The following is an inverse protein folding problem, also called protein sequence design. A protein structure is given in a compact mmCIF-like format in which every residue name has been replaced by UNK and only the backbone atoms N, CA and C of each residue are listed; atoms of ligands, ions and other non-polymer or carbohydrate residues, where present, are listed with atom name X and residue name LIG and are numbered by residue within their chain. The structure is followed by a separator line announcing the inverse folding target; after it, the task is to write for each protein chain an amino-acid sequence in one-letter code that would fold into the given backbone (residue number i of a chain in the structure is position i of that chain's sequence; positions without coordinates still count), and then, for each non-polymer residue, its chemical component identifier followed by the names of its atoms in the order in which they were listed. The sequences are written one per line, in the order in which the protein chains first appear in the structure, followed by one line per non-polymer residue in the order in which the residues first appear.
data_IF_653889372379
#
_entry.id   IF_653889372379
#
_cell.length_a   1.000
_cell.length_b   1.000
_cell.length_c   1.000
_cell.angle_alpha   90.00
_cell.angle_beta   90.00
_cell.angle_gamma   90.00
#
_symmetry.space_group_name_H-M   'P 1'
#
loop_
_entity.id
_entity.type
_entity.pdbx_description
1 polymer ?
#
# COMPACT_ATOMS: atom_id res chain seq x y z
N UNK A 1 -31.94 -17.87 23.30
CA UNK A 1 -31.61 -18.20 21.86
C UNK A 1 -30.48 -17.75 21.64
N UNK A 2 -29.41 -18.41 21.71
CA UNK A 2 -28.23 -18.23 21.18
C UNK A 2 -27.80 -18.93 19.88
N UNK A 3 -28.02 -17.98 18.52
CA UNK A 3 -27.89 -18.28 17.06
C UNK A 3 -26.46 -19.22 17.12
N UNK A 4 -26.13 -20.48 17.42
CA UNK A 4 -24.89 -20.53 16.80
C UNK A 4 -24.75 -21.08 15.22
N UNK A 5 -24.71 -20.39 14.73
CA UNK A 5 -24.20 -20.58 13.54
C UNK A 5 -23.31 -21.68 13.07
N UNK A 6 -23.76 -22.57 12.51
CA UNK A 6 -23.10 -23.76 12.36
C UNK A 6 -21.82 -23.42 11.57
N UNK A 7 -20.64 -23.91 11.72
CA UNK A 7 -19.20 -23.86 11.10
C UNK A 7 -19.14 -23.84 8.99
N UNK A 8 -20.46 -24.63 9.01
CA UNK A 8 -20.62 -25.00 7.35
C UNK A 8 -21.04 -23.84 6.72
N UNK A 9 -21.92 -23.07 7.85
CA UNK A 9 -23.01 -21.73 7.45
C UNK A 9 -22.20 -20.63 6.95
N UNK A 10 -21.23 -20.35 8.10
CA UNK A 10 -20.36 -19.46 8.13
C UNK A 10 -19.36 -19.46 6.85
N UNK A 11 -19.05 -20.88 6.69
CA UNK A 11 -17.92 -21.46 5.11
C UNK A 11 -18.93 -20.78 3.95
N UNK A 12 -19.58 -20.97 3.80
CA UNK A 12 -21.04 -20.44 2.75
C UNK A 12 -21.41 -19.12 2.71
N UNK A 13 -21.35 -18.17 3.56
CA UNK A 13 -21.48 -16.62 3.55
C UNK A 13 -19.84 -16.35 3.48
N UNK A 14 -18.57 -17.02 3.64
CA UNK A 14 -17.59 -16.50 3.81
C UNK A 14 -17.13 -16.26 2.41
N UNK A 15 -16.84 -17.48 1.49
CA UNK A 15 -16.99 -18.00 0.69
C UNK A 15 -18.27 -16.85 -0.49
N UNK A 16 -19.06 -16.82 0.12
CA UNK A 16 -19.91 -16.12 -1.00
C UNK A 16 -19.99 -14.49 -1.64
N UNK A 17 -19.20 -13.90 -0.19
CA UNK A 17 -18.72 -12.54 -0.04
C UNK A 17 -17.59 -12.31 -1.15
N UNK A 18 -16.39 -13.03 -0.48
CA UNK A 18 -15.41 -13.20 -1.63
C UNK A 18 -15.65 -13.61 -3.26
N UNK A 19 -16.64 -14.34 -3.23
CA UNK A 19 -16.84 -14.97 -4.84
C UNK A 19 -17.95 -13.45 -5.94
N UNK A 20 -18.55 -12.91 -4.84
CA UNK A 20 -19.34 -11.63 -4.91
C UNK A 20 -18.16 -10.60 -5.42
N UNK A 21 -17.56 -10.01 -4.71
CA UNK A 21 -16.45 -9.33 -4.53
C UNK A 21 -16.00 -9.75 -6.37
N UNK A 22 -15.25 -10.97 -6.52
CA UNK A 22 -14.73 -11.09 -7.31
C UNK A 22 -15.88 -10.79 -8.85
N UNK A 23 -16.48 -11.36 -8.88
CA UNK A 23 -17.89 -11.12 -10.06
C UNK A 23 -17.94 -9.27 -10.81
N UNK A 24 -17.83 -8.68 -9.37
CA UNK A 24 -17.95 -7.38 -9.46
C UNK A 24 -16.51 -6.41 -9.85
N UNK A 25 -15.49 -6.83 -8.91
CA UNK A 25 -14.06 -5.98 -8.70
C UNK A 25 -12.70 -6.95 -9.78
N UNK A 26 -12.79 -8.22 -10.14
CA UNK A 26 -12.31 -8.99 -10.85
C UNK A 26 -11.49 -9.79 -9.21
N UNK A 27 -10.59 -11.00 -9.74
CA UNK A 27 -9.67 -11.87 -9.01
C UNK A 27 -8.50 -11.47 -8.49
N UNK A 28 -7.99 -10.39 -8.91
CA UNK A 28 -7.03 -9.73 -8.51
C UNK A 28 -7.50 -8.75 -7.03
N UNK A 29 -8.62 -8.03 -6.60
CA UNK A 29 -8.86 -7.56 -5.99
C UNK A 29 -9.96 -8.28 -5.17
N UNK A 30 -10.21 -9.46 -5.15
CA UNK A 30 -11.20 -10.66 -4.57
C UNK A 30 -10.29 -11.43 -3.81
N UNK A 31 -8.62 -11.55 -4.11
CA UNK A 31 -7.52 -12.05 -3.83
C UNK A 31 -7.01 -11.68 -2.40
N UNK A 32 -7.24 -10.39 -2.06
CA UNK A 32 -6.50 -9.23 -1.38
C UNK A 32 -8.36 -9.53 -0.04
N UNK A 33 -8.95 -9.40 -0.68
CA UNK A 33 -9.98 -9.28 0.65
C UNK A 33 -10.30 -10.69 1.05
N UNK A 34 -10.15 -12.11 0.23
CA UNK A 34 -10.25 -13.82 0.51
C UNK A 34 -8.76 -13.85 1.88
N UNK A 35 -7.83 -12.76 1.25
CA UNK A 35 -6.93 -12.61 2.40
C UNK A 35 -6.88 -12.33 3.69
N UNK A 36 -7.36 -11.42 3.78
CA UNK A 36 -7.44 -10.39 5.01
C UNK A 36 -8.60 -10.88 5.61
N UNK A 37 -9.54 -11.64 5.60
CA UNK A 37 -10.71 -12.56 6.14
C UNK A 37 -10.05 -13.62 6.39
N UNK A 38 -8.88 -14.58 5.50
CA UNK A 38 -8.46 -15.79 6.15
C UNK A 38 -7.20 -15.56 7.36
N UNK A 39 -6.68 -14.40 7.47
CA UNK A 39 -5.60 -13.89 8.19
C UNK A 39 -6.34 -13.46 9.76
N UNK A 40 -7.39 -12.67 9.48
CA UNK A 40 -8.14 -11.94 10.79
C UNK A 40 -8.56 -13.18 11.43
N UNK A 41 -8.96 -14.30 10.97
CA UNK A 41 -10.28 -15.58 11.27
C UNK A 41 -8.54 -16.28 11.87
N UNK A 42 -7.28 -16.89 11.10
CA UNK A 42 -6.63 -17.52 12.03
C UNK A 42 -5.79 -17.01 13.05
N UNK A 43 -5.76 -15.03 13.22
CA UNK A 43 -5.19 -14.60 13.73
C UNK A 43 -6.18 -14.72 15.42
N UNK A 44 -7.36 -14.82 15.30
CA UNK A 44 -8.52 -15.25 16.61
C UNK A 44 -8.23 -16.80 17.22
N UNK A 45 -7.45 -17.80 16.91
CA UNK A 45 -6.87 -18.88 17.64
C UNK A 45 -5.82 -18.59 18.58
N UNK A 46 -4.68 -18.01 17.97
CA UNK A 46 -3.03 -17.35 18.44
C UNK A 46 -3.40 -16.53 18.87
N UNK A 47 -4.14 -15.74 19.15
CA UNK A 47 -4.36 -14.54 20.10
C UNK A 47 -4.84 -15.26 21.50
N UNK A 48 -5.86 -15.80 21.38
CA UNK A 48 -6.43 -16.44 22.89
C UNK A 48 -5.42 -17.56 23.27
N UNK A 49 -4.62 -18.00 22.69
CA UNK A 49 -4.13 -19.10 23.33
C UNK A 49 -2.32 -18.02 23.61
N UNK A 50 -1.94 -16.75 22.80
CA UNK A 50 -0.73 -16.42 23.43
C UNK A 50 -1.70 -15.26 25.01
N UNK A 51 -2.93 -14.87 24.78
CA UNK A 51 -3.40 -15.01 26.12
C UNK A 51 -3.29 -15.08 26.90
N UNK A 52 -3.50 -16.95 27.09
CA UNK A 52 -3.26 -17.95 27.78
C UNK A 52 -1.99 -17.85 28.26
N UNK A 53 -0.95 -18.14 27.79
CA UNK A 53 0.25 -18.35 27.66
C UNK A 53 1.22 -17.04 28.42
N UNK A 54 0.49 -15.82 28.33
CA UNK A 54 1.03 -15.10 28.98
C UNK A 54 0.27 -14.62 30.28
N UNK A 55 -1.06 -15.11 30.98
CA UNK A 55 -1.50 -15.56 31.93
C UNK A 55 -0.73 -16.29 32.88
N UNK A 56 -0.59 -17.60 32.61
CA UNK A 56 0.06 -18.57 32.43
C UNK A 56 1.97 -18.03 33.00
N UNK A 57 2.39 -17.41 32.12
CA UNK A 57 3.96 -16.84 32.49
C UNK A 57 3.46 -15.84 33.47
N UNK A 58 2.47 -14.75 33.63
CA UNK A 58 2.38 -14.21 34.87
C UNK A 58 2.14 -14.84 35.93
N UNK A 59 1.15 -16.14 36.17
CA UNK A 59 1.07 -16.59 37.41
C UNK A 59 2.17 -17.82 37.68
N UNK A 60 2.98 -18.08 36.96
CA UNK A 60 3.92 -19.28 37.52
C UNK A 60 5.10 -19.30 36.55
N UNK A 61 6.34 -18.82 36.83
CA UNK A 61 7.54 -19.01 35.87
C UNK A 61 7.87 -17.66 34.90
N UNK A 62 8.44 -17.00 35.73
CA UNK A 62 9.43 -16.00 35.23
C UNK A 62 10.65 -16.79 34.71
N UNK A 63 10.41 -18.10 33.44
CA UNK A 63 11.42 -18.89 33.39
C UNK A 63 11.69 -18.63 31.57
N UNK A 64 13.01 -18.70 31.56
CA UNK A 64 13.60 -18.96 29.83
C UNK A 64 12.52 -19.42 29.68
N UNK A 65 12.44 -20.53 29.74
CA UNK A 65 11.46 -21.68 29.23
C UNK A 65 10.23 -21.05 28.67
N UNK A 66 9.66 -20.31 29.45
CA UNK A 66 8.23 -19.43 28.94
C UNK A 66 8.31 -18.79 27.74
N UNK A 67 9.42 -18.28 27.59
CA UNK A 67 9.70 -17.33 26.34
C UNK A 67 10.66 -18.15 25.05
N UNK A 68 11.11 -19.00 25.43
CA UNK A 68 11.04 -20.23 24.47
C UNK A 68 10.13 -20.73 23.43
N UNK A 69 9.00 -21.63 24.95
CA UNK A 69 7.50 -21.90 24.22
C UNK A 69 7.05 -20.85 23.88
N UNK A 70 6.49 -19.57 24.22
CA UNK A 70 5.91 -18.72 23.16
C UNK A 70 6.55 -17.94 21.85
N UNK A 71 7.95 -18.42 21.78
CA UNK A 71 8.60 -17.85 20.49
C UNK A 71 8.28 -19.25 19.19
N UNK A 72 8.22 -20.79 20.12
CA UNK A 72 8.31 -22.24 19.48
C UNK A 72 7.08 -22.12 18.86
N UNK A 73 5.71 -21.13 19.64
CA UNK A 73 4.28 -21.25 19.44
C UNK A 73 4.19 -20.38 17.96
N UNK A 74 4.96 -19.27 18.11
CA UNK A 74 4.63 -18.28 16.98
C UNK A 74 5.53 -18.82 15.84
N UNK A 75 6.65 -19.46 16.48
CA UNK A 75 7.26 -19.94 14.75
C UNK A 75 6.33 -21.50 14.17
N UNK A 76 5.89 -21.90 14.61
CA UNK A 76 4.78 -23.59 14.60
C UNK A 76 3.81 -22.88 13.87
N UNK A 77 2.96 -21.71 14.40
CA UNK A 77 1.60 -20.72 13.97
C UNK A 77 2.09 -20.12 12.34
N UNK A 78 2.75 -19.48 12.70
CA UNK A 78 3.65 -18.91 11.28
C UNK A 78 3.58 -20.30 9.99
N UNK A 79 4.06 -21.18 10.07
CA UNK A 79 4.56 -22.26 9.20
C UNK A 79 3.02 -22.56 9.28
N UNK A 80 1.85 -22.60 10.08
CA UNK A 80 0.86 -23.47 9.98
C UNK A 80 -0.16 -22.36 9.29
N UNK A 81 0.07 -21.17 9.74
CA UNK A 81 -0.83 -19.74 8.76
C UNK A 81 -0.49 -20.11 7.04
N UNK A 82 1.07 -20.24 7.02
CA UNK A 82 1.46 -20.28 5.69
C UNK A 82 0.89 -21.32 4.52
N UNK A 83 1.11 -22.44 5.49
CA UNK A 83 0.26 -23.95 4.65
C UNK A 83 -0.90 -23.92 3.92
N UNK A 84 -1.48 -22.94 5.22
CA UNK A 84 -2.96 -23.54 5.26
C UNK A 84 -3.53 -22.20 4.03
N UNK A 85 -2.80 -20.95 4.28
CA UNK A 85 -3.28 -19.95 3.21
C UNK A 85 -2.33 -20.62 1.45
N UNK A 86 -1.20 -21.11 0.94
CA UNK A 86 -1.44 -21.94 0.26
C UNK A 86 -2.26 -23.00 -0.40
N UNK A 87 -2.60 -23.80 0.52
CA UNK A 87 -4.31 -24.72 0.02
C UNK A 87 -5.12 -23.90 0.32
N UNK A 88 -5.58 -22.96 0.62
CA UNK A 88 -6.87 -21.76 0.49
C UNK A 88 -6.73 -21.43 -0.69
N UNK A 89 -5.70 -20.47 -0.99
CA UNK A 89 -5.18 -19.76 -2.64
C UNK A 89 -5.41 -21.25 -4.01
N UNK A 90 -4.87 -22.75 -3.63
CA UNK A 90 -4.83 -23.21 -5.06
C UNK A 90 -6.44 -23.78 -4.83
N UNK A 91 -7.48 -23.87 -3.83
CA UNK A 91 -8.62 -23.86 -3.87
C UNK A 91 -9.63 -23.26 -4.54
N UNK A 92 -9.24 -21.84 -4.04
CA UNK A 92 -9.80 -20.23 -4.56
C UNK A 92 -9.24 -20.63 -5.81
N UNK A 93 -8.43 -20.29 -6.21
CA UNK A 93 -8.02 -20.19 -8.18
C UNK A 93 -8.23 -21.39 -8.79
N UNK A 94 -8.74 -22.88 -7.93
CA UNK A 94 -9.47 -24.41 -9.10
C UNK A 94 -11.05 -23.50 -9.13
N UNK A 95 -11.56 -23.23 -8.31
CA UNK A 95 -12.96 -22.50 -8.09
C UNK A 95 -13.69 -21.47 -8.84
N UNK A 96 -12.30 -20.54 -8.94
CA UNK A 96 -12.49 -19.35 -9.84
C UNK A 96 -12.07 -19.78 -11.40
N UNK A 97 -11.62 -21.12 -11.51
CA UNK A 97 -11.19 -21.24 -12.95
C UNK A 97 -9.63 -20.80 -13.37
N UNK A 98 -9.13 -19.90 -12.45
CA UNK A 98 -7.88 -19.53 -12.84
C UNK A 98 -6.60 -19.61 -12.68
N UNK A 99 -6.66 -21.38 -12.23
CA UNK A 99 -5.45 -22.23 -12.17
C UNK A 99 -5.02 -22.35 -13.52
N UNK A 100 -5.84 -22.82 -14.65
CA UNK A 100 -5.31 -22.93 -15.95
C UNK A 100 -5.46 -21.52 -16.93
N UNK A 101 -5.07 -20.73 -16.61
CA UNK A 101 -4.64 -19.15 -17.08
C UNK A 101 -3.45 -19.83 -18.14
N UNK A 102 -3.85 -19.34 -19.50
CA UNK A 102 -2.80 -19.89 -20.43
C UNK A 102 -0.82 -19.11 -19.79
N UNK A 103 -0.52 -20.74 -20.19
CA UNK A 103 1.08 -19.77 -19.62
C UNK A 103 1.61 -18.70 -20.06
N UNK A 104 2.27 -17.94 -18.81
CA UNK A 104 2.66 -16.65 -18.63
C UNK A 104 3.31 -15.55 -19.76
N UNK A 105 3.78 -16.86 -20.68
CA UNK A 105 4.06 -16.29 -22.46
C UNK A 105 3.20 -15.82 -23.39
N UNK A 106 1.89 -16.40 -23.30
CA UNK A 106 0.95 -15.72 -23.96
C UNK A 106 0.65 -14.86 -23.64
N UNK A 107 0.64 -14.11 -22.54
CA UNK A 107 0.34 -12.59 -22.04
C UNK A 107 1.00 -11.72 -22.41
N UNK A 108 -0.01 -10.76 -22.99
CA UNK A 108 0.46 -9.62 -24.25
C UNK A 108 1.70 -8.73 -23.15
N UNK A 109 2.65 -8.10 -23.87
CA UNK A 109 3.35 -6.72 -24.28
C UNK A 109 2.60 -6.14 -22.61
N UNK A 110 3.14 -5.27 -21.83
CA UNK A 110 2.65 -4.00 -21.17
C UNK A 110 2.74 -3.01 -21.56
N UNK A 111 1.81 -2.05 -22.10
CA UNK A 111 1.71 -0.78 -23.08
C UNK A 111 3.30 -0.03 -22.82
N UNK A 112 3.50 -0.08 -21.81
CA UNK A 112 4.79 0.88 -21.82
C UNK A 112 5.87 0.46 -21.79
N UNK A 113 5.96 -1.49 -22.29
CA UNK A 113 6.96 -1.92 -22.84
C UNK A 113 7.92 -1.07 -24.21
N UNK A 114 9.12 -0.97 -23.98
CA UNK A 114 10.04 -0.52 -24.93
C UNK A 114 10.87 -1.78 -25.60
N UNK A 115 11.34 -1.38 -27.02
CA UNK A 115 11.95 -2.74 -27.92
C UNK A 115 12.30 -2.32 -29.11
N UNK A 116 13.08 -2.68 -29.66
CA UNK A 116 13.06 -3.18 -31.53
C UNK A 116 11.74 -4.09 -31.89
N UNK A 117 10.76 -3.81 -32.91
CA UNK A 117 10.41 -4.14 -33.36
C UNK A 117 10.90 -5.76 -34.02
N UNK A 118 10.52 -6.92 -33.29
CA UNK A 118 11.10 -8.23 -34.12
C UNK A 118 9.94 -9.42 -33.75
N UNK A 119 9.80 -10.60 -34.04
CA UNK A 119 9.28 -11.67 -34.34
C UNK A 119 9.43 -12.56 -32.76
N UNK A 120 8.30 -12.41 -31.96
CA UNK A 120 8.28 -13.19 -30.83
C UNK A 120 8.41 -14.90 -31.75
N UNK A 121 9.35 -15.34 -30.46
CA UNK A 121 9.31 -17.12 -30.89
C UNK A 121 8.73 -18.14 -30.85
N UNK A 122 7.76 -17.64 -30.05
CA UNK A 122 6.25 -18.39 -29.44
C UNK A 122 5.10 -18.68 -30.23
N UNK A 123 4.96 -16.77 -30.76
CA UNK A 123 3.57 -17.02 -31.16
C UNK A 123 3.74 -16.60 -32.61
N UNK A 124 5.03 -16.22 -33.22
CA UNK A 124 5.16 -15.64 -34.32
C UNK A 124 4.82 -14.14 -34.59
N UNK A 125 3.91 -13.87 -33.73
CA UNK A 125 3.51 -12.17 -34.66
C UNK A 125 4.49 -11.21 -34.17
N UNK A 126 4.66 -9.73 -34.38
CA UNK A 126 5.42 -8.87 -34.26
C UNK A 126 5.11 -8.32 -33.45
N UNK A 127 6.27 -7.71 -32.30
CA UNK A 127 6.35 -7.64 -31.28
C UNK A 127 7.47 -6.60 -30.43
N UNK A 128 7.26 -5.88 -29.88
CA UNK A 128 8.73 -5.29 -29.22
C UNK A 128 9.57 -6.52 -28.44
N UNK A 129 10.74 -6.42 -29.14
CA UNK A 129 11.58 -6.87 -28.04
C UNK A 129 12.53 -6.57 -27.31
N UNK A 130 13.25 -7.39 -26.42
CA UNK A 130 14.28 -6.38 -25.92
C UNK A 130 15.46 -7.13 -25.05
N UNK A 131 16.56 -6.73 -25.42
CA UNK A 131 17.80 -8.20 -24.65
C UNK A 131 17.46 -7.98 -23.38
N UNK A 132 17.05 -9.70 -23.31
CA UNK A 132 17.52 -9.94 -21.59
C UNK A 132 18.95 -9.82 -20.84
N UNK A 133 19.42 -10.03 -21.62
CA UNK A 133 21.41 -9.86 -20.80
C UNK A 133 21.25 -8.76 -20.52
N UNK A 134 21.36 -7.16 -21.08
CA UNK A 134 21.18 -5.83 -21.14
C UNK A 134 20.24 -5.73 -19.93
N UNK A 135 18.82 -6.65 -19.77
CA UNK A 135 18.09 -5.82 -18.43
C UNK A 135 18.87 -6.82 -17.37
N UNK A 136 19.14 -7.78 -17.28
CA UNK A 136 19.71 -8.67 -16.32
C UNK A 136 20.81 -8.09 -15.74
N UNK A 137 22.10 -7.69 -16.52
CA UNK A 137 23.02 -6.89 -16.02
C UNK A 137 22.48 -5.34 -15.41
N UNK A 138 21.64 -4.57 -16.17
CA UNK A 138 20.85 -3.38 -15.30
C UNK A 138 20.36 -3.81 -14.01
N UNK A 139 19.31 -4.50 -13.88
CA UNK A 139 18.96 -5.52 -12.71
C UNK A 139 20.31 -5.41 -11.37
N UNK A 140 20.90 -6.26 -12.03
CA UNK A 140 21.96 -6.78 -11.15
C UNK A 140 23.25 -5.82 -10.69
N UNK A 141 23.37 -4.92 -11.65
CA UNK A 141 24.49 -3.53 -11.36
C UNK A 141 24.09 -2.16 -10.92
N UNK A 142 22.92 -2.14 -11.17
CA UNK A 142 21.84 -0.84 -10.70
C UNK A 142 20.77 -1.30 -9.76
N UNK A 143 19.65 -2.05 -10.15
CA UNK A 143 18.72 -2.38 -8.93
C UNK A 143 19.32 -2.85 -7.48
N UNK A 144 19.91 -3.90 -7.47
CA UNK A 144 20.42 -4.07 -6.50
C UNK A 144 21.18 -3.54 -5.51
N UNK A 145 22.07 -2.79 -6.20
CA UNK A 145 23.61 -1.95 -5.55
C UNK A 145 22.28 -0.55 -4.67
N UNK A 146 21.46 -0.05 -5.99
CA UNK A 146 20.73 1.38 -5.09
C UNK A 146 20.07 0.93 -3.99
N UNK A 147 19.15 -0.19 -3.91
CA UNK A 147 18.35 -0.88 -2.78
C UNK A 147 19.10 -1.07 -1.38
N UNK A 148 20.28 -2.07 -1.85
CA UNK A 148 21.55 -1.93 -0.67
C UNK A 148 22.00 -0.57 -0.44
N UNK A 149 22.38 0.42 -1.04
CA UNK A 149 23.28 1.73 -0.87
C UNK A 149 21.77 2.34 0.12
N UNK A 150 20.82 2.31 -0.12
CA UNK A 150 19.69 2.82 0.68
C UNK A 150 19.33 2.36 1.99
N UNK A 151 19.76 0.80 2.01
CA UNK A 151 19.66 -0.19 3.21
C UNK A 151 20.97 0.49 4.45
N UNK A 152 21.72 1.26 3.75
CA UNK A 152 23.14 1.42 4.36
C UNK A 152 23.16 2.77 4.83
N UNK A 153 22.42 3.65 4.29
CA UNK A 153 22.17 5.33 4.05
C UNK A 153 20.91 5.08 5.62
N UNK A 154 19.51 4.46 5.12
CA UNK A 154 19.07 4.15 6.21
C UNK A 154 19.63 3.68 7.76
N UNK A 155 20.20 2.81 7.88
CA UNK A 155 21.39 2.01 9.15
C UNK A 155 22.21 3.32 9.14
N UNK A 156 22.79 3.91 8.61
CA UNK A 156 23.95 4.97 8.79
C UNK A 156 22.90 6.20 9.63
N UNK A 157 22.12 6.53 9.06
CA UNK A 157 20.64 7.47 9.45
C UNK A 157 20.51 7.74 11.21
N UNK A 158 20.25 6.27 11.05
CA UNK A 158 19.33 5.72 12.50
C UNK A 158 20.68 5.56 13.74
N UNK A 159 21.91 5.24 12.93
CA UNK A 159 22.84 5.03 14.02
C UNK A 159 23.36 6.61 14.72
N UNK A 160 23.47 7.71 13.62
CA UNK A 160 23.77 9.03 14.16
C UNK A 160 22.41 9.52 14.94
N UNK A 161 20.97 9.29 14.42
CA UNK A 161 20.17 9.63 15.67
C UNK A 161 20.03 9.60 17.00
N UNK A 162 20.37 8.74 16.64
CA UNK A 162 20.24 7.42 17.87
C UNK A 162 21.51 8.19 19.05
N UNK A 163 22.61 7.95 18.24
CA UNK A 163 24.03 8.64 19.49
C UNK A 163 23.71 10.27 19.88
N UNK A 164 22.93 10.43 18.71
CA UNK A 164 22.45 12.50 19.03
C UNK A 164 21.55 12.27 20.21
N UNK A 165 20.49 11.54 19.82
CA UNK A 165 19.05 11.54 21.12
C UNK A 165 20.07 10.87 22.24
N UNK A 166 20.87 9.61 22.31
CA UNK A 166 21.86 9.63 23.78
C UNK A 166 22.56 10.28 24.68
N UNK A 167 23.58 11.30 23.48
CA UNK A 167 24.07 12.39 24.21
C UNK A 167 22.96 13.57 24.76
N UNK A 168 22.17 13.62 23.89
CA UNK A 168 20.67 14.90 24.48
C UNK A 168 20.34 14.30 25.55
N UNK A 169 19.87 12.80 25.85
CA UNK A 169 19.47 12.56 27.17
C UNK A 169 20.39 12.57 28.08
N UNK A 170 21.35 12.21 28.25
CA UNK A 170 22.74 12.25 29.16
C UNK A 170 22.94 13.70 29.39
N UNK A 171 23.16 14.83 28.58
CA UNK A 171 23.16 15.88 28.96
C UNK A 171 21.74 16.84 29.72
N UNK A 172 20.52 15.99 29.39
CA UNK A 172 19.57 16.69 29.69
C UNK A 172 19.49 15.84 31.26
N UNK A 173 19.04 14.93 31.88
CA UNK A 173 19.80 14.49 33.03
C UNK A 173 20.72 15.20 33.68
N UNK A 174 21.94 15.58 33.18
CA UNK A 174 22.66 16.55 34.37
C UNK A 174 22.19 18.26 34.12
N UNK A 175 21.32 18.52 33.10
CA UNK A 175 21.22 19.76 33.16
C UNK A 175 19.75 19.88 34.04
N UNK A 176 18.84 18.77 33.78
CA UNK A 176 17.49 18.92 34.76
C UNK A 176 17.73 19.35 35.93
N UNK A 177 18.80 19.05 36.22
CA UNK A 177 19.40 19.52 38.26
C UNK A 177 19.19 20.44 37.91
N UNK A 178 19.47 21.36 37.43
CA UNK A 178 19.74 22.72 36.81
C UNK A 178 18.99 23.88 36.45
N UNK A 179 18.25 23.22 35.36
CA UNK A 179 17.23 24.19 34.48
C UNK A 179 15.73 23.76 34.27
N UNK A 180 14.61 24.27 35.03
CA UNK A 180 13.21 24.13 35.16
C UNK A 180 13.12 25.13 33.92
N UNK A 181 12.91 25.09 33.09
CA UNK A 181 12.78 25.80 31.41
C UNK A 181 11.81 24.77 30.84
N UNK A 182 11.02 25.72 29.83
CA UNK A 182 10.12 25.34 28.61
C UNK A 182 11.18 24.59 27.37
N UNK A 183 12.35 25.51 27.37
CA UNK A 183 13.56 24.93 26.59
C UNK A 183 14.16 23.84 26.67
N UNK A 184 14.60 23.21 27.54
CA UNK A 184 14.76 22.14 27.87
C UNK A 184 13.88 21.02 27.64
N UNK A 185 12.70 21.36 27.89
CA UNK A 185 11.76 20.35 27.49
C UNK A 185 11.46 20.13 25.90
N UNK A 186 11.78 21.18 25.04
CA UNK A 186 12.06 21.03 23.43
C UNK A 186 12.90 20.68 23.42
N UNK A 187 14.23 20.65 23.73
CA UNK A 187 15.61 20.29 23.44
C UNK A 187 15.41 18.63 23.74
N UNK A 188 14.52 17.63 24.54
CA UNK A 188 14.73 16.75 24.33
C UNK A 188 13.53 15.82 23.50
N UNK A 189 12.39 16.50 22.91
CA UNK A 189 11.57 16.18 22.11
C UNK A 189 12.08 16.43 20.23
N UNK A 190 12.66 17.87 19.76
CA UNK A 190 13.08 18.13 18.95
C UNK A 190 13.67 16.85 18.13
N UNK A 191 14.62 16.11 18.51
CA UNK A 191 15.36 14.67 17.97
C UNK A 191 14.25 13.95 17.92
N UNK A 192 13.36 13.15 17.89
CA UNK A 192 12.50 12.48 18.20
C UNK A 192 11.32 13.20 16.65
N UNK A 193 11.31 14.08 16.67
CA UNK A 193 10.26 15.16 15.89
C UNK A 193 11.04 14.98 14.12
N UNK A 194 12.04 15.45 14.30
CA UNK A 194 13.00 15.33 12.95
C UNK A 194 13.37 14.19 12.79
N UNK A 195 13.44 13.41 13.02
CA UNK A 195 13.42 11.56 12.82
C UNK A 195 12.48 11.44 12.53
N UNK A 196 10.55 11.75 12.91
CA UNK A 196 9.68 10.70 12.18
C UNK A 196 9.43 11.49 11.28
N UNK A 197 9.76 13.13 11.02
CA UNK A 197 9.72 13.57 9.56
C UNK A 197 10.89 12.82 8.72
N UNK A 198 11.96 12.98 8.74
CA UNK A 198 13.10 12.02 8.41
C UNK A 198 12.53 10.87 7.61
N UNK A 199 11.83 9.95 8.49
CA UNK A 199 11.22 8.57 7.65
C UNK A 199 10.57 8.67 7.16
N UNK A 200 8.95 9.80 6.97
CA UNK A 200 8.59 9.87 6.25
C UNK A 200 8.74 10.39 5.07
N UNK A 201 9.83 11.59 5.00
CA UNK A 201 10.29 11.97 4.00
C UNK A 201 11.13 10.90 2.80
N UNK A 202 11.71 9.82 3.40
CA UNK A 202 12.86 8.93 3.27
C UNK A 202 11.61 7.76 2.57
N UNK A 203 10.27 7.56 3.29
CA UNK A 203 10.07 6.48 2.71
C UNK A 203 9.44 7.07 1.36
N UNK A 204 8.91 8.05 1.28
CA UNK A 204 8.37 8.99 -0.13
C UNK A 204 9.45 8.77 -1.02
N UNK A 205 10.59 9.19 -0.71
CA UNK A 205 11.54 9.29 -2.09
C UNK A 205 12.26 7.74 -2.34
N UNK A 206 11.75 6.70 -1.30
CA UNK A 206 12.56 5.43 -1.77
C UNK A 206 10.75 4.67 -2.15
N UNK A 207 9.66 5.39 -2.44
CA UNK A 207 8.76 4.94 -3.06
C UNK A 207 8.99 5.26 -4.79
N UNK A 208 9.26 6.68 -5.15
CA UNK A 208 9.11 7.28 -5.94
C UNK A 208 10.79 6.20 -7.08
N UNK A 209 11.77 6.05 -6.04
CA UNK A 209 13.19 5.61 -6.76
C UNK A 209 12.45 4.48 -7.08
N UNK A 210 12.19 2.65 -6.07
CA UNK A 210 11.28 1.85 -6.78
C UNK A 210 10.59 2.06 -7.84
N UNK A 211 9.54 3.25 -8.25
CA UNK A 211 9.22 3.08 -9.59
C UNK A 211 9.98 3.23 -10.81
N UNK A 212 11.13 4.13 -10.21
CA UNK A 212 11.46 4.72 -11.49
C UNK A 212 12.49 3.86 -11.77
N UNK A 213 13.13 3.13 -10.92
CA UNK A 213 13.84 2.19 -11.28
C UNK A 213 13.30 0.72 -12.07
N UNK A 214 12.44 0.66 -11.76
CA UNK A 214 11.25 -1.18 -12.37
C UNK A 214 11.02 -0.15 -13.50
N UNK A 215 10.57 1.03 -13.81
CA UNK A 215 10.27 1.70 -15.27
C UNK A 215 11.55 1.37 -16.04
N UNK A 216 13.15 1.86 -15.61
CA UNK A 216 13.90 1.66 -16.47
C UNK A 216 14.40 0.68 -16.70
N UNK A 217 14.30 -0.81 -15.53
CA UNK A 217 14.55 -2.34 -16.09
C UNK A 217 13.52 -3.33 -17.14
N UNK A 218 12.59 -2.18 -17.74
CA UNK A 218 11.61 -2.53 -19.09
C UNK A 218 11.39 -4.20 -19.13
N UNK A 219 10.38 -4.22 -17.78
CA UNK A 219 9.96 -5.89 -18.07
C UNK A 219 9.04 -5.78 -19.18
N UNK A 220 8.79 -6.78 -19.49
CA UNK A 220 7.88 -6.94 -20.56
C UNK A 220 6.00 -7.39 -20.28
N UNK A 221 6.15 -8.21 -19.26
CA UNK A 221 4.96 -8.92 -18.82
C UNK A 221 4.94 -7.40 -17.38
N UNK A 222 2.80 -7.52 -16.98
CA UNK A 222 2.43 -6.67 -16.44
C UNK A 222 2.93 -7.63 -14.93
N UNK A 223 2.89 -8.56 -14.91
CA UNK A 223 3.12 -9.69 -13.68
C UNK A 223 4.51 -9.48 -13.02
N UNK A 224 5.81 -9.76 -14.33
CA UNK A 224 6.60 -9.09 -13.26
C UNK A 224 7.64 -8.00 -13.28
N UNK A 225 6.79 -6.85 -13.89
CA UNK A 225 6.90 -5.91 -13.55
C UNK A 225 6.56 -5.24 -12.18
N UNK A 226 4.81 -6.00 -11.52
CA UNK A 226 4.32 -5.88 -9.96
C UNK A 226 5.38 -6.37 -9.62
N UNK A 227 5.42 -7.45 -9.31
CA UNK A 227 7.03 -9.08 -8.68
C UNK A 227 7.63 -8.10 -8.14
N UNK A 228 8.54 -7.33 -9.31
CA UNK A 228 9.72 -6.79 -9.13
C UNK A 228 9.84 -5.13 -8.40
N UNK A 229 8.65 -4.27 -8.45
CA UNK A 229 8.14 -3.44 -7.99
C UNK A 229 8.23 -3.35 -6.56
N UNK A 230 6.84 -4.64 -6.21
CA UNK A 230 6.29 -5.18 -4.56
C UNK A 230 8.08 -5.69 -4.06
N UNK A 231 8.79 -6.40 -4.86
CA UNK A 231 9.76 -6.53 -3.89
C UNK A 231 10.64 -5.10 -3.44
N UNK A 232 10.61 -4.70 -4.31
CA UNK A 232 11.78 -3.06 -4.09
C UNK A 232 10.98 -2.13 -2.92
N UNK A 233 9.91 -2.03 -2.80
CA UNK A 233 9.04 -1.42 -2.14
C UNK A 233 8.95 -2.14 -0.48
N UNK A 234 8.76 -3.44 -0.55
CA UNK A 234 9.14 -4.55 0.47
C UNK A 234 10.08 -3.83 0.98
N UNK A 235 11.51 -3.72 0.25
CA UNK A 235 12.51 -3.82 1.10
C UNK A 235 12.75 -2.90 1.69
N UNK A 236 12.76 -1.46 0.79
CA UNK A 236 13.15 0.02 1.26
C UNK A 236 11.97 -0.09 2.73
N UNK A 237 10.64 -0.27 2.33
CA UNK A 237 9.66 -0.22 3.60
C UNK A 237 9.62 -1.20 4.44
N UNK A 238 10.64 -2.27 4.84
CA UNK A 238 11.07 -3.22 5.47
C UNK A 238 12.00 -2.29 6.58
N UNK A 239 13.20 -1.98 5.79
CA UNK A 239 14.51 -1.45 6.72
C UNK A 239 13.76 0.24 7.12
N UNK A 240 12.58 0.80 6.71
CA UNK A 240 12.35 1.87 7.60
C UNK A 240 11.57 1.35 8.59
N UNK A 241 11.09 0.43 8.89
CA UNK A 241 10.21 0.16 9.78
C UNK A 241 10.70 -0.49 10.62
N UNK A 242 11.40 -1.67 10.63
CA UNK A 242 12.30 -2.84 11.37
C UNK A 242 13.88 -2.26 11.64
N UNK A 243 14.46 -0.90 11.30
CA UNK A 243 15.50 -0.67 11.11
C UNK A 243 16.17 -0.49 12.54
N UNK A 244 14.98 0.33 13.25
CA UNK A 244 15.13 0.73 14.48
C UNK A 244 15.01 0.06 15.71
N UNK A 245 14.13 -0.68 15.17
CA UNK A 245 13.71 -2.12 16.30
C UNK A 245 15.36 -2.91 16.61
N UNK A 246 15.41 -3.47 15.13
CA UNK A 246 16.56 -3.91 15.31
C UNK A 246 17.77 -3.34 15.66
N UNK A 247 17.76 -1.93 16.13
CA UNK A 247 19.28 -1.48 15.83
C UNK A 247 18.71 -0.94 17.92
N UNK A 248 17.84 -0.97 18.46
CA UNK A 248 17.54 -1.22 19.77
C UNK A 248 18.10 -2.54 20.16
N UNK A 249 17.51 -3.70 19.47
CA UNK A 249 17.52 -4.90 20.44
C UNK A 249 18.78 -5.64 20.54
N UNK A 250 19.29 -5.13 19.07
CA UNK A 250 20.73 -6.20 18.61
C UNK A 250 21.96 -5.40 19.32
N UNK A 251 21.67 -3.94 18.87
CA UNK A 251 23.07 -2.73 19.67
C UNK A 251 22.98 -2.27 20.72
N UNK A 252 21.43 -1.66 21.08
CA UNK A 252 21.85 -1.02 21.91
C UNK A 252 21.27 -1.93 24.17
N UNK A 253 20.47 -3.15 23.14
CA UNK A 253 20.31 -4.23 24.07
C UNK A 253 19.06 -3.50 25.22
N UNK A 254 18.43 -2.51 24.64
CA UNK A 254 17.45 -1.80 25.85
C UNK A 254 15.80 -2.83 25.35
N UNK A 255 15.57 -3.29 26.30
CA UNK A 255 13.90 -4.09 26.11
C UNK A 255 13.04 -3.20 26.67
N UNK A 256 13.30 -1.93 27.59
CA UNK A 256 12.08 -1.38 27.87
C UNK A 256 11.64 -0.08 26.77
N UNK A 257 13.20 0.27 26.26
CA UNK A 257 13.03 1.38 25.02
C UNK A 257 12.39 0.37 23.64
N UNK A 258 13.17 -0.36 23.81
CA UNK A 258 12.24 -1.16 22.76
C UNK A 258 10.51 -1.25 22.79
N UNK A 259 10.01 -1.90 23.64
CA UNK A 259 8.38 -1.87 23.93
C UNK A 259 7.81 -0.88 23.61
N UNK A 260 8.08 0.30 24.32
CA UNK A 260 7.79 2.06 24.69
C UNK A 260 7.77 2.32 22.54
N UNK A 261 9.54 1.90 22.22
CA UNK A 261 9.42 2.00 20.71
C UNK A 261 8.39 1.63 19.65
N UNK A 262 8.49 0.32 20.39
CA UNK A 262 7.21 -0.53 19.47
C UNK A 262 5.92 -0.40 19.57
N UNK A 263 5.86 0.05 20.68
CA UNK A 263 3.77 0.48 20.76
C UNK A 263 3.64 1.70 20.21
N UNK A 264 5.12 2.83 20.41
CA UNK A 264 4.86 4.14 19.61
C UNK A 264 4.68 3.63 17.90
N UNK A 265 5.45 2.77 17.24
CA UNK A 265 5.32 2.45 15.67
C UNK A 265 4.20 2.10 15.25
N UNK A 266 3.57 1.18 16.35
CA UNK A 266 2.35 0.71 16.21
C UNK A 266 1.26 1.76 15.90
N UNK A 267 1.38 2.49 16.73
CA UNK A 267 0.01 3.47 16.72
C UNK A 267 0.44 4.42 15.77
N UNK A 268 2.02 4.97 15.63
CA UNK A 268 1.97 5.84 14.43
C UNK A 268 1.97 4.92 13.24
N UNK A 269 1.93 4.10 12.83
CA UNK A 269 1.61 3.88 11.56
C UNK A 269 0.44 3.10 11.38
N UNK A 270 -0.69 3.09 11.81
CA UNK A 270 -2.16 2.57 11.92
C UNK A 270 -2.55 4.09 11.69
N UNK A 271 -2.41 4.99 12.34
CA UNK A 271 -2.65 6.50 12.30
C UNK A 271 -2.10 6.87 10.49
N UNK A 272 -1.12 7.10 10.94
CA UNK A 272 -0.06 7.47 9.43
C UNK A 272 -0.75 6.72 7.78
N UNK A 273 -1.09 6.11 7.96
CA UNK A 273 -1.71 4.65 6.98
C UNK A 273 -2.96 5.10 6.60
N UNK A 274 -4.04 5.31 7.71
CA UNK A 274 -5.45 5.25 8.29
C UNK A 274 -5.97 6.51 7.66
N UNK A 275 -5.50 7.71 8.18
CA UNK A 275 -5.81 9.06 7.74
C UNK A 275 -5.84 9.24 6.07
N UNK A 276 -4.44 9.12 5.63
CA UNK A 276 -4.21 9.45 4.17
C UNK A 276 -5.25 8.67 2.97
N UNK A 277 -5.75 7.25 3.54
CA UNK A 277 -6.66 6.29 2.69
C UNK A 277 -8.07 6.43 2.93
N UNK A 278 -8.39 6.95 4.12
CA UNK A 278 -10.21 6.66 4.49
C UNK A 278 -10.11 8.32 4.65
N UNK A 279 -9.43 9.34 5.29
CA UNK A 279 -10.06 10.52 5.43
C UNK A 279 -9.62 11.63 4.20
N UNK A 280 -8.38 11.37 3.29
CA UNK A 280 -8.33 12.21 2.64
C UNK A 280 -9.39 12.23 1.73
N UNK A 281 -9.43 11.06 0.99
CA UNK A 281 -10.12 10.49 -0.11
C UNK A 281 -11.42 11.05 0.57
N UNK A 282 -12.18 10.68 1.55
CA UNK A 282 -13.68 11.14 1.97
C UNK A 282 -13.49 13.03 1.73
N UNK A 283 -12.77 13.56 2.72
CA UNK A 283 -12.59 15.11 2.13
C UNK A 283 -12.39 15.30 0.99
N UNK A 284 -12.06 14.52 0.08
CA UNK A 284 -11.75 15.07 -1.56
C UNK A 284 -13.33 15.26 -1.84
N UNK A 285 -13.87 13.67 -1.90
CA UNK A 285 -15.11 13.58 -2.31
C UNK A 285 -15.99 14.43 -2.15
N UNK A 286 -16.16 14.68 -0.66
CA UNK A 286 -17.10 15.45 -0.15
C UNK A 286 -16.92 17.17 -0.95
N UNK A 287 -15.71 17.36 -0.88
CA UNK A 287 -15.53 18.64 -1.42
C UNK A 287 -15.86 18.83 -3.01
N UNK A 288 -15.52 17.74 -4.13
CA UNK A 288 -15.84 17.47 -4.75
C UNK A 288 -17.49 17.56 -5.26
N UNK A 289 -18.20 16.82 -3.94
CA UNK A 289 -19.37 17.52 -4.11
C UNK A 289 -20.18 18.35 -3.95
N UNK A 290 -19.45 19.08 -2.58
CA UNK A 290 -19.89 20.49 -2.66
C UNK A 290 -19.80 21.52 -3.69
N UNK A 291 -18.32 21.56 -4.27
CA UNK A 291 -18.33 22.80 -5.33
C UNK A 291 -19.37 22.27 -6.80
N UNK A 292 -19.54 20.73 -6.97
CA UNK A 292 -20.53 20.35 -7.67
C UNK A 292 -21.90 21.14 -7.63
N UNK A 293 -22.42 21.18 -6.61
CA UNK A 293 -23.32 21.60 -5.78
C UNK A 293 -23.39 23.19 -5.86
N UNK A 294 -22.31 23.81 -5.48
CA UNK A 294 -22.51 25.40 -6.19
C UNK A 294 -22.07 25.66 -7.45
N UNK A 295 -21.82 24.81 -8.32
CA UNK A 295 -21.57 25.07 -9.68
C UNK A 295 -23.27 24.80 -10.31
N UNK A 296 -23.58 23.58 -9.98
CA UNK A 296 -25.47 23.72 -10.25
C UNK A 296 -26.21 24.56 -10.02
N UNK A 297 -25.67 24.94 -8.61
CA UNK A 297 -26.81 26.34 -8.41
C UNK A 297 -26.44 27.58 -9.23
N UNK A 298 -25.48 27.89 -9.78
CA UNK A 298 -25.03 28.97 -10.44
C UNK A 298 -25.23 28.64 -11.78
N UNK A 299 -25.27 27.83 -12.28
CA UNK A 299 -25.85 27.25 -13.76
C UNK A 299 -27.43 27.33 -13.76
N UNK A 300 -28.10 27.07 -12.18
CA UNK A 300 -29.67 27.09 -11.92
C UNK A 300 -30.11 28.40 -12.09
N UNK A 301 -29.48 29.01 -11.45
CA UNK A 301 -29.11 30.97 -11.60
C UNK A 301 -29.38 31.88 -13.08
N UNK A 302 -27.96 31.54 -13.78
CA UNK A 302 -28.35 31.66 -15.55
C UNK A 302 -29.15 31.20 -16.40
N UNK A 303 -29.80 29.90 -16.01
CA UNK A 303 -31.03 29.10 -17.10
C UNK A 303 -32.05 29.78 -16.79
N UNK A 304 -32.27 30.51 -15.20
CA UNK A 304 -33.28 30.73 -15.26
C UNK A 304 -33.45 32.11 -15.72
N UNK A 305 -32.32 33.24 -15.83
CA UNK A 305 -32.13 34.16 -16.62
C UNK A 305 -32.52 34.35 -17.88
N UNK A 306 -32.10 32.99 -18.68
CA UNK A 306 -32.39 32.88 -20.21
C UNK A 306 -33.41 32.14 -20.89
N UNK A 307 -34.13 31.60 -20.09
CA UNK A 307 -35.43 30.63 -20.36
C UNK A 307 -35.42 29.35 -21.02
N UNK A 308 -34.11 28.72 -20.99
CA UNK A 308 -33.62 27.77 -21.82
C UNK A 308 -33.89 26.29 -21.30
N UNK A 309 -35.10 25.71 -22.27
CA UNK A 309 -35.72 24.98 -21.90
C UNK A 309 -34.57 23.44 -21.33
N UNK A 310 -33.94 23.15 -22.47
CA UNK A 310 -32.78 22.02 -22.43
C UNK A 310 -32.19 21.81 -21.24
N UNK A 311 -32.13 23.04 -20.21
CA UNK A 311 -31.02 23.38 -19.23
C UNK A 311 -31.46 22.16 -18.20
N UNK A 312 -33.01 21.88 -17.51
CA UNK A 312 -33.76 20.79 -16.44
C UNK A 312 -32.63 19.63 -17.27
N UNK A 313 -32.48 19.21 -18.59
CA UNK A 313 -31.84 17.74 -18.88
C UNK A 313 -30.37 17.82 -18.44
N UNK A 314 -30.17 19.17 -19.22
CA UNK A 314 -28.72 18.96 -18.81
C UNK A 314 -28.23 18.71 -17.36
N UNK A 315 -29.10 19.77 -16.79
CA UNK A 315 -28.97 19.55 -14.78
C UNK A 315 -29.33 17.98 -14.40
N UNK A 316 -30.25 17.61 -15.03
CA UNK A 316 -30.28 15.77 -14.44
C UNK A 316 -29.34 15.13 -14.80
N UNK A 317 -28.69 15.30 -15.77
CA UNK A 317 -27.41 14.48 -16.32
C UNK A 317 -25.69 14.93 -15.94
N UNK A 318 -25.76 16.46 -15.64
CA UNK A 318 -24.63 16.59 -14.81
C UNK A 318 -24.67 16.13 -13.16
N UNK A 319 -26.13 15.95 -12.44
CA UNK A 319 -26.14 15.61 -11.54
C UNK A 319 -25.95 13.88 -10.90
N UNK A 320 -26.27 13.07 -12.48
CA UNK A 320 -26.41 11.94 -12.38
C UNK A 320 -24.56 11.74 -12.59
N UNK A 321 -24.00 12.58 -12.96
CA UNK A 321 -22.63 12.21 -13.69
C UNK A 321 -21.41 13.01 -12.15
N UNK A 322 -22.30 13.37 -11.68
CA UNK A 322 -21.45 14.26 -10.71
C UNK A 322 -21.62 13.60 -9.17
N UNK A 323 -22.52 12.34 -9.37
CA UNK A 323 -22.66 11.43 -8.33
C UNK A 323 -22.11 10.01 -8.32
N UNK A 324 -21.31 10.08 -9.91
CA UNK A 324 -20.12 8.69 -9.73
C UNK A 324 -19.30 9.13 -9.16
N UNK A 325 -18.22 8.22 -8.41
CA UNK A 325 -17.25 8.42 -7.43
C UNK A 325 -15.98 8.12 -9.19
N UNK A 326 -15.10 9.02 -9.14
CA UNK A 326 -14.36 9.06 -10.35
C UNK A 326 -13.28 7.91 -9.49
N UNK A 327 -13.30 6.94 -9.79
CA UNK A 327 -12.45 5.44 -9.84
C UNK A 327 -10.64 6.07 -10.30
N UNK A 328 -10.02 5.72 -9.07
CA UNK A 328 -8.19 6.39 -9.32
C UNK A 328 -8.12 4.68 -10.23
N UNK A 329 -8.45 4.41 -11.28
CA UNK A 329 -7.95 3.70 -12.14
C UNK A 329 -7.71 3.74 -13.62
N UNK A 330 -6.26 4.71 -14.08
CA UNK A 330 -5.83 5.15 -15.33
C UNK A 330 -5.46 6.65 -15.89
N UNK A 331 -4.61 7.42 -14.74
CA UNK A 331 -4.00 8.17 -15.04
C UNK A 331 -3.20 8.46 -16.68
N UNK A 332 -3.67 7.34 -17.62
CA UNK A 332 -2.92 7.12 -18.52
C UNK A 332 -3.55 7.46 -19.77
N UNK A 333 -5.27 8.36 -19.82
CA UNK A 333 -5.86 8.85 -20.77
C UNK A 333 -6.26 9.89 -21.18
N UNK A 334 -5.40 10.74 -20.17
CA UNK A 334 -5.58 12.28 -20.07
C UNK A 334 -5.23 13.24 -21.13
N UNK A 335 -4.39 12.25 -21.72
CA UNK A 335 -3.56 13.04 -23.03
C UNK A 335 -4.37 12.94 -24.25
N UNK A 336 -5.33 12.15 -24.49
CA UNK A 336 -5.74 11.94 -25.41
C UNK A 336 -7.02 13.05 -26.06
N UNK A 337 -7.69 12.83 -24.84
CA UNK A 337 -9.18 13.75 -24.78
C UNK A 337 -8.77 15.15 -24.79
N UNK A 338 -7.58 15.64 -24.41
CA UNK A 338 -7.57 17.29 -24.26
C UNK A 338 -7.42 17.40 -25.83
N UNK A 339 -6.70 16.75 -26.71
CA UNK A 339 -6.51 17.71 -28.11
C UNK A 339 -7.57 17.52 -29.30
N UNK A 340 -8.55 16.26 -28.67
CA UNK A 340 -9.61 16.29 -29.69
C UNK A 340 -10.46 17.53 -29.66
N UNK A 341 -11.00 18.33 -28.21
CA UNK A 341 -11.86 19.50 -28.15
C UNK A 341 -11.42 20.56 -29.01
N UNK A 342 -10.49 20.70 -29.44
CA UNK A 342 -9.83 21.69 -30.18
C UNK A 342 -10.77 21.43 -31.95
N UNK A 343 -10.93 20.07 -32.23
CA UNK A 343 -11.42 19.91 -33.94
C UNK A 343 -12.61 19.82 -33.79
N UNK A 344 -13.37 19.51 -32.48
CA UNK A 344 -14.80 19.45 -32.72
C UNK A 344 -15.51 21.03 -33.10
N UNK A 345 -15.04 21.54 -32.25
CA UNK A 345 -15.48 23.15 -32.16
C UNK A 345 -15.25 23.93 -33.76
N UNK A 346 -14.47 23.51 -34.69
CA UNK A 346 -14.43 23.92 -35.78
C UNK A 346 -15.14 23.38 -36.62
N UNK A 347 -15.84 22.01 -36.57
CA UNK A 347 -17.00 21.86 -37.51
C UNK A 347 -18.27 22.45 -36.88
N UNK A 348 -18.90 22.57 -36.39
CA UNK A 348 -20.24 22.88 -35.67
C UNK A 348 -20.13 24.69 -36.36
N UNK A 349 -19.04 25.15 -36.57
CA UNK A 349 -19.56 26.39 -36.67
C UNK A 349 -19.78 26.84 -38.41
N UNK A 350 -19.37 25.91 -39.07
CA UNK A 350 -19.15 25.77 -40.81
C UNK A 350 -21.13 25.63 -41.25
N UNK A 351 -21.63 24.78 -40.82
CA UNK A 351 -22.69 24.05 -40.94
C UNK A 351 -24.00 24.59 -41.02
N UNK A 352 -24.09 25.90 -40.55
CA UNK A 352 -25.24 26.82 -40.37
C UNK A 352 -25.50 27.70 -41.14
N UNK A 353 -24.88 27.89 -42.54
CA UNK A 353 -25.31 29.35 -43.81
C UNK A 353 -24.68 28.69 -44.86
N UNK A 354 -25.61 28.02 -45.26
CA UNK A 354 -25.98 28.20 -47.10
C UNK A 354 -27.64 27.21 -46.66
#
# INVERSE_FOLDING_TARGET
MTCTVSTAERRKLLYGVSDSIRRYFGEHIAIYFAFLEFYTEMLVPATLLAIIMFFVSFFSLESLQGIGAFAAFNMLWATFFFVRWKRYCATLAYRWGTLLKPNEQLELPRPQFRGKMGKNPVTGFPEPVYSERKRNLWITFVSYPSVALCLLTSAYVLNKFMTERNKINNTAEQVAVQASGFSSFLWVYIPSVLYTVWTKCFSLISGRTAVWLTDRENHRLQSHYEFHLIWKLLLFNFVNSFSSLFYIAFWVQDLVLLRTHLAAQLITNQMTDQIPEIILPWIKVRLDQWIFKQQAKTLEAHADEYDDPNFMVLKEQATIEGQLPEYPVGKANRCCFRRNRSYCHTQLVSAGNV
#
